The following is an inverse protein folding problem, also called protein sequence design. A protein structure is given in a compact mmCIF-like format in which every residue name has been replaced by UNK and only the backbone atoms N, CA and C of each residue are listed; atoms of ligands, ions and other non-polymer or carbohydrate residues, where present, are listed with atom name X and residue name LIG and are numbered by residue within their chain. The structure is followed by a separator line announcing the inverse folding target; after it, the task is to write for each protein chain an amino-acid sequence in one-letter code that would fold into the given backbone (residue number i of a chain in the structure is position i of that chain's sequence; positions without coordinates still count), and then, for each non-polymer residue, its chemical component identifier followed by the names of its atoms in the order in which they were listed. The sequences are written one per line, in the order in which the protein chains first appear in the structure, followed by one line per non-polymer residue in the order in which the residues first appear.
data_IF_998445342417
#
_entry.id   IF_998445342417
#
_cell.length_a   1.000
_cell.length_b   1.000
_cell.length_c   1.000
_cell.angle_alpha   90.00
_cell.angle_beta   90.00
_cell.angle_gamma   90.00
#
_symmetry.space_group_name_H-M   'P 1'
#
loop_
_entity.id
_entity.type
_entity.pdbx_description
1 polymer ?
#
# COMPACT_ATOMS: atom_id res chain seq x y z
N UNK A 1 10.01 -12.85 -14.13
CA UNK A 1 10.04 -13.26 -12.79
C UNK A 1 8.43 -12.31 -11.91
N UNK A 2 8.03 -12.78 -11.54
CA UNK A 2 6.96 -11.93 -10.23
C UNK A 2 7.61 -11.56 -9.37
N UNK A 3 7.19 -10.15 -8.86
CA UNK A 3 7.54 -9.33 -7.88
C UNK A 3 7.30 -10.15 -6.64
N UNK A 4 8.00 -9.55 -5.52
CA UNK A 4 7.66 -10.56 -4.03
C UNK A 4 5.89 -9.54 -3.60
N UNK A 5 5.03 -10.41 -3.21
CA UNK A 5 4.21 -10.54 -2.88
C UNK A 5 4.21 -9.25 -1.51
N UNK A 6 3.60 -7.38 -1.59
CA UNK A 6 3.51 -6.55 -0.77
C UNK A 6 1.91 -5.92 -0.70
N UNK A 7 2.15 -5.27 0.66
CA UNK A 7 1.28 -3.82 0.75
C UNK A 7 1.60 -2.54 0.71
N UNK A 8 0.63 -2.33 0.11
CA UNK A 8 0.92 -0.52 -0.30
C UNK A 8 0.32 -0.05 0.59
N UNK A 9 0.59 0.56 1.78
CA UNK A 9 -0.81 1.40 2.77
C UNK A 9 -1.00 2.61 2.04
N UNK A 10 -2.21 2.98 2.27
CA UNK A 10 -3.02 4.20 1.70
C UNK A 10 -2.26 5.35 1.27
N UNK A 11 -1.64 6.13 2.45
CA UNK A 11 -0.74 7.18 2.02
C UNK A 11 0.64 6.81 1.64
N UNK A 12 1.07 5.56 0.74
CA UNK A 12 1.65 5.73 -0.05
C UNK A 12 1.33 5.72 -1.46
N UNK A 13 -0.07 5.15 -1.62
CA UNK A 13 -0.83 5.53 -2.69
C UNK A 13 -1.30 6.43 -3.14
N UNK A 14 -2.16 7.51 -2.08
CA UNK A 14 -2.03 8.57 -2.19
C UNK A 14 -1.00 9.54 -2.34
N UNK A 15 0.67 9.37 -1.70
CA UNK A 15 1.31 10.55 -1.90
C UNK A 15 1.97 9.73 -3.38
N UNK A 16 1.67 8.66 -4.07
CA UNK A 16 1.85 8.18 -5.37
C UNK A 16 1.27 8.92 -6.48
N UNK A 17 0.35 9.58 -5.92
CA UNK A 17 -0.97 9.97 -7.00
C UNK A 17 -0.77 11.67 -6.48
N UNK A 18 -0.53 12.25 -5.90
CA UNK A 18 -0.20 13.80 -5.12
C UNK A 18 1.14 14.35 -6.35
N UNK A 19 2.04 14.10 -6.86
CA UNK A 19 2.92 13.97 -7.79
C UNK A 19 3.45 13.04 -8.65
N UNK A 20 3.98 13.50 -9.47
CA UNK A 20 4.26 12.98 -10.89
C UNK A 20 6.06 11.68 -10.61
N UNK A 21 6.67 12.75 -9.35
CA UNK A 21 7.96 12.02 -8.97
C UNK A 21 7.77 12.07 -7.87
N UNK A 22 8.64 11.53 -7.10
CA UNK A 22 9.27 11.14 -5.52
C UNK A 22 9.57 9.81 -5.60
N UNK A 23 9.37 9.53 -3.62
CA UNK A 23 9.34 7.82 -3.36
C UNK A 23 8.50 7.28 -3.18
N UNK A 24 6.90 7.87 -3.42
CA UNK A 24 6.05 7.24 -2.86
C UNK A 24 5.42 6.83 -4.81
N UNK A 25 5.84 7.22 -5.48
CA UNK A 25 5.09 7.53 -7.33
C UNK A 25 6.63 6.24 -8.08
N UNK A 26 7.89 6.47 -7.21
CA UNK A 26 8.75 5.05 -7.30
C UNK A 26 8.31 4.06 -6.99
N UNK A 27 7.66 3.59 -5.59
CA UNK A 27 6.69 2.67 -5.63
C UNK A 27 5.85 2.03 -6.15
N UNK A 28 5.04 2.90 -7.13
CA UNK A 28 3.88 2.68 -7.83
C UNK A 28 4.38 1.77 -8.85
N UNK A 29 5.45 2.72 -9.86
CA UNK A 29 6.35 2.38 -10.70
C UNK A 29 6.58 1.34 -10.77
N UNK A 30 7.54 0.60 -9.28
CA UNK A 30 7.80 -0.18 -9.40
C UNK A 30 6.88 -1.91 -9.43
N UNK A 31 5.50 -1.41 -9.34
CA UNK A 31 4.68 -2.13 -9.37
C UNK A 31 4.25 -2.51 -10.82
N UNK A 32 4.32 -1.45 -11.38
CA UNK A 32 3.99 -1.76 -12.74
C UNK A 32 4.77 -2.02 -13.55
N UNK A 33 6.04 -2.37 -12.94
CA UNK A 33 7.23 -2.73 -13.79
C UNK A 33 7.30 -4.55 -13.57
N UNK A 34 6.62 -4.87 -12.28
CA UNK A 34 6.05 -6.43 -12.19
C UNK A 34 7.80 -6.72 -11.07
N UNK A 35 7.92 -5.32 -10.47
CA UNK A 35 8.89 -5.97 -9.22
C UNK A 35 8.77 -6.35 -7.91
N UNK A 36 7.16 -5.92 -7.64
CA UNK A 36 6.34 -6.08 -6.59
C UNK A 36 5.12 -6.63 -7.10
N UNK A 37 4.46 -6.92 -6.08
CA UNK A 37 3.25 -7.63 -6.42
C UNK A 37 2.06 -7.04 -5.76
N UNK A 38 1.37 -6.00 -5.88
CA UNK A 38 0.77 -5.58 -5.01
C UNK A 38 -0.40 -6.09 -4.09
N UNK A 39 -1.11 -6.42 -3.04
CA UNK A 39 -2.22 -6.89 -2.79
C UNK A 39 -3.27 -6.44 -2.32
N UNK A 40 -4.15 -6.99 -2.62
CA UNK A 40 -5.32 -5.78 -1.96
C UNK A 40 -6.18 -6.63 -1.88
N UNK A 41 -7.25 -6.31 -0.61
CA UNK A 41 -8.59 -6.89 -0.31
C UNK A 41 -9.70 -5.64 -0.17
N UNK A 42 -11.09 -6.84 0.20
CA UNK A 42 -12.41 -5.56 0.12
C UNK A 42 -12.10 -4.27 0.89
N UNK A 43 -11.49 -4.55 2.69
CA UNK A 43 -11.15 -2.92 3.13
C UNK A 43 -10.17 -2.23 2.85
N UNK A 44 -8.98 -2.66 2.26
CA UNK A 44 -7.64 -1.57 1.61
C UNK A 44 -8.45 -1.13 0.56
N UNK A 45 -9.30 -1.72 -0.49
CA UNK A 45 -9.51 -1.27 -1.54
C UNK A 45 -10.98 0.28 -1.31
N UNK A 46 -11.95 -0.54 -0.40
CA UNK A 46 -12.43 0.65 0.22
C UNK A 46 -12.00 2.12 0.76
N UNK A 47 -10.50 1.34 1.62
CA UNK A 47 -9.85 2.64 1.97
C UNK A 47 -9.46 3.20 1.01
N UNK A 48 -8.98 2.79 -0.42
CA UNK A 48 -8.00 3.64 -1.44
C UNK A 48 -8.76 4.75 -1.97
N UNK A 49 -10.58 3.72 -1.89
CA UNK A 49 -11.63 5.05 -2.54
C UNK A 49 -11.91 5.97 -1.90
N UNK A 50 -11.73 6.13 -0.34
CA UNK A 50 -12.44 6.88 0.80
C UNK A 50 -10.77 8.13 0.07
N UNK A 51 -9.72 7.58 0.33
CA UNK A 51 -8.99 9.06 0.86
C UNK A 51 -8.97 9.59 -0.90
N UNK A 52 -8.70 8.80 -1.42
CA UNK A 52 -8.68 9.46 -3.18
C UNK A 52 -9.89 9.98 -3.35
N UNK A 53 -10.82 9.84 -3.06
CA UNK A 53 -12.17 10.60 -3.51
C UNK A 53 -12.05 12.00 -2.63
N UNK A 54 -11.06 11.97 -1.70
CA UNK A 54 -11.04 13.56 -0.93
C UNK A 54 -10.48 14.89 -1.71
N UNK A 55 -11.46 15.50 -2.36
CA UNK A 55 -11.06 16.76 -3.13
C UNK A 55 -10.13 17.32 -3.09
N UNK A 56 -10.19 18.00 -1.80
CA UNK A 56 -9.09 18.86 -0.68
C UNK A 56 -7.24 18.27 -0.56
N UNK A 57 -7.91 17.05 -0.49
CA UNK A 57 -5.99 16.37 -0.98
C UNK A 57 -5.51 16.89 -1.90
N UNK A 58 -5.87 16.42 -2.61
CA UNK A 58 -5.64 16.48 -3.99
C UNK A 58 -5.35 18.02 -4.46
N UNK A 59 -5.92 18.84 -3.85
CA UNK A 59 -5.87 20.48 -4.35
C UNK A 59 -4.84 21.25 -5.25
N UNK A 60 -3.62 21.02 -4.90
CA UNK A 60 -2.36 21.33 -4.94
C UNK A 60 -1.57 20.52 -5.80
N UNK A 61 -2.25 19.25 -6.48
CA UNK A 61 -1.72 18.52 -7.12
C UNK A 61 -1.82 18.94 -8.66
N UNK A 62 -0.79 18.40 -9.74
CA UNK A 62 -0.31 18.59 -10.59
C UNK A 62 -1.56 18.00 -11.47
N UNK A 63 -1.51 16.37 -11.06
CA UNK A 63 -2.21 15.76 -11.91
C UNK A 63 -4.04 16.34 -11.67
N UNK A 64 -4.65 15.91 -12.94
CA UNK A 64 -5.92 16.20 -13.04
C UNK A 64 -6.83 14.79 -12.37
N UNK A 65 -7.76 15.02 -11.99
CA UNK A 65 -8.64 14.17 -11.13
C UNK A 65 -8.66 12.94 -12.11
N UNK A 66 -8.86 13.25 -13.53
CA UNK A 66 -8.52 12.14 -14.22
C UNK A 66 -7.89 11.43 -14.43
N UNK A 67 -6.27 11.91 -14.51
CA UNK A 67 -5.48 11.25 -14.40
C UNK A 67 -5.23 10.59 -13.36
N UNK A 68 -5.27 11.07 -12.25
CA UNK A 68 -5.54 9.76 -10.49
C UNK A 68 -6.13 8.87 -10.89
N UNK A 69 -7.29 9.00 -11.81
CA UNK A 69 -8.58 8.01 -11.75
C UNK A 69 -7.53 6.64 -12.47
N UNK A 70 -7.25 7.15 -13.91
CA UNK A 70 -6.33 6.06 -14.81
C UNK A 70 -5.14 5.53 -13.95
N UNK A 71 -4.36 6.47 -13.43
CA UNK A 71 -3.45 5.81 -12.33
C UNK A 71 -4.27 4.87 -11.43
N UNK A 72 -4.71 4.72 -10.64
CA UNK A 72 -5.67 4.13 -9.60
C UNK A 72 -6.19 2.96 -10.18
N UNK A 73 -7.29 2.65 -11.00
CA UNK A 73 -7.75 1.99 -12.28
C UNK A 73 -6.41 0.81 -12.63
N UNK A 74 -5.21 1.56 -12.97
CA UNK A 74 -4.02 0.68 -13.84
C UNK A 74 -3.73 -0.18 -12.25
N UNK A 75 -3.33 0.73 -11.93
CA UNK A 75 -2.70 0.13 -10.31
C UNK A 75 -3.53 -1.24 -9.86
N UNK A 76 -4.56 -0.76 -9.65
CA UNK A 76 -5.96 -2.46 -9.42
C UNK A 76 -5.46 -3.12 -10.48
N UNK A 77 -4.97 -2.87 -11.95
CA UNK A 77 -5.18 -4.16 -12.58
C UNK A 77 -4.34 -5.24 -12.40
N UNK A 78 -2.80 -4.39 -11.62
CA UNK A 78 -1.64 -5.03 -11.25
C UNK A 78 -1.82 -5.67 -9.67
N UNK A 79 -2.73 -5.28 -9.21
CA UNK A 79 -2.79 -6.14 -7.57
C UNK A 79 -3.36 -7.39 -7.36
N UNK A 80 -3.15 -8.12 -6.58
CA UNK A 80 -3.62 -9.59 -6.93
C UNK A 80 -4.68 -9.37 -5.49
N UNK A 81 -6.08 -9.39 -6.19
CA UNK A 81 -7.18 -9.55 -4.88
C UNK A 81 -7.00 -10.86 -4.16
N UNK A 82 -7.38 -10.54 -2.44
CA UNK A 82 -7.28 -11.12 -1.27
C UNK A 82 -8.12 -11.92 -0.49
N UNK A 83 -8.88 -12.80 -0.84
CA UNK A 83 -10.29 -12.74 0.36
C UNK A 83 -9.80 -13.08 1.66
N UNK A 84 -10.21 -12.60 2.83
CA UNK A 84 -10.04 -12.57 4.01
C UNK A 84 -11.00 -13.09 4.59
N UNK A 85 -11.08 -14.11 5.38
CA UNK A 85 -12.51 -15.30 5.63
C UNK A 85 -12.45 -15.01 6.67
N UNK A 86 -12.09 -14.50 8.18
CA UNK A 86 -12.15 -14.18 9.58
C UNK A 86 -11.41 -13.15 9.84
N UNK A 87 -11.85 -13.00 11.20
CA UNK A 87 -11.87 -11.77 11.98
C UNK A 87 -10.57 -12.18 12.91
N UNK A 88 -9.54 -12.01 12.29
CA UNK A 88 -8.16 -12.25 13.25
C UNK A 88 -7.71 -10.47 13.50
N UNK A 89 -7.55 -10.20 14.64
CA UNK A 89 -7.44 -9.11 15.31
C UNK A 89 -6.04 -8.97 15.74
N UNK A 90 -5.09 -8.58 15.23
CA UNK A 90 -3.33 -8.57 15.85
C UNK A 90 -3.85 -6.93 16.61
N UNK A 91 -3.18 -7.31 18.16
CA UNK A 91 -2.66 -5.94 19.00
C UNK A 91 -2.51 -5.03 18.48
N UNK A 92 -2.35 -3.71 17.52
CA UNK A 92 -1.98 -2.34 16.89
C UNK A 92 -2.96 -1.85 17.70
N UNK A 93 -1.86 -0.36 17.97
CA UNK A 93 -2.26 0.94 18.71
C UNK A 93 -3.52 1.65 17.67
N UNK A 94 -3.41 1.45 16.29
CA UNK A 94 -4.22 1.88 16.14
C UNK A 94 -5.05 0.67 15.09
N UNK A 95 -7.07 0.67 15.52
CA UNK A 95 -7.22 -0.71 14.88
C UNK A 95 -7.24 -0.23 13.98
N UNK A 96 -7.85 0.50 13.00
CA UNK A 96 -7.69 0.87 11.44
C UNK A 96 -6.65 0.18 10.72
N UNK A 97 -5.39 0.28 11.35
CA UNK A 97 -4.84 -0.76 10.38
C UNK A 97 -4.69 -2.10 10.80
N UNK A 98 -5.22 -2.63 11.75
CA UNK A 98 -5.45 -3.94 11.39
C UNK A 98 -6.00 -4.41 10.44
N UNK A 99 -6.68 -4.59 9.51
CA UNK A 99 -7.27 -4.83 8.11
C UNK A 99 -5.93 -5.43 7.54
N UNK A 100 -4.87 -4.06 7.30
CA UNK A 100 -3.63 -4.27 6.70
C UNK A 100 -2.92 -5.82 7.26
N UNK A 101 -2.76 -5.65 8.56
CA UNK A 101 -2.11 -7.12 9.03
C UNK A 101 -2.71 -8.26 8.59
N UNK A 102 -4.24 -8.24 8.58
CA UNK A 102 -5.13 -8.77 8.50
C UNK A 102 -5.03 -9.80 6.64
N UNK A 103 -5.05 -8.49 5.73
CA UNK A 103 -4.78 -9.40 4.47
C UNK A 103 -3.21 -9.16 4.10
N UNK A 104 -2.16 -9.01 4.71
CA UNK A 104 -0.53 -9.46 4.76
C UNK A 104 -0.45 -11.04 5.18
N UNK A 105 -1.27 -11.53 6.16
CA UNK A 105 -1.15 -12.65 6.55
C UNK A 105 -1.70 -13.38 5.85
N UNK A 106 -2.93 -13.08 5.03
CA UNK A 106 -3.82 -14.01 4.27
C UNK A 106 -3.08 -14.13 2.90
N UNK A 107 -3.01 -13.21 2.34
CA UNK A 107 -2.17 -12.97 1.10
C UNK A 107 -0.45 -13.36 1.33
N UNK A 108 -0.15 -13.61 2.25
CA UNK A 108 1.19 -14.00 2.30
C UNK A 108 2.15 -12.49 1.88
N UNK A 109 1.80 -11.83 2.44
CA UNK A 109 2.74 -10.63 2.12
C UNK A 109 4.28 -10.56 2.75
N UNK A 110 5.48 -10.22 2.37
CA UNK A 110 6.22 -10.06 3.26
C UNK A 110 6.65 -9.16 3.62
N UNK A 111 6.09 -7.97 3.21
CA UNK A 111 6.50 -6.61 3.24
C UNK A 111 5.28 -5.61 3.10
N UNK A 112 4.94 -4.68 4.28
CA UNK A 112 3.86 -3.65 3.91
C UNK A 112 4.94 -2.29 3.96
N UNK A 113 4.32 -1.54 3.27
CA UNK A 113 4.96 -0.46 2.77
C UNK A 113 4.30 0.83 3.16
N UNK A 114 4.87 1.75 3.88
CA UNK A 114 3.97 2.75 4.49
C UNK A 114 4.86 4.23 4.84
N UNK A 115 4.49 5.12 4.94
CA UNK A 115 5.23 6.41 5.28
C UNK A 115 5.01 6.42 7.17
N UNK A 116 4.13 5.66 7.26
CA UNK A 116 4.14 5.71 9.20
C UNK A 116 4.58 4.50 9.35
N UNK A 117 6.08 4.09 9.59
CA UNK A 117 6.31 2.88 10.26
C UNK A 117 6.52 2.61 11.64
N UNK A 118 6.07 3.70 12.11
CA UNK A 118 6.07 3.51 13.91
C UNK A 118 4.63 3.40 14.13
N UNK A 119 3.58 3.43 13.30
CA UNK A 119 2.54 2.64 13.66
C UNK A 119 2.64 1.30 13.32
N UNK A 120 3.34 0.63 12.87
CA UNK A 120 3.09 -0.59 13.03
C UNK A 120 4.19 -1.27 14.15
N UNK A 121 4.98 -0.38 14.27
CA UNK A 121 6.20 -0.65 15.54
C UNK A 121 5.97 -2.19 16.13
N UNK A 122 4.74 -2.37 16.64
CA UNK A 122 4.62 -3.51 17.84
C UNK A 122 4.60 -4.85 16.73
N UNK A 123 4.30 -5.07 15.68
CA UNK A 123 3.59 -5.72 14.85
C UNK A 123 5.35 -6.30 14.46
N UNK A 124 6.21 -6.00 14.20
CA UNK A 124 7.39 -6.68 13.65
C UNK A 124 8.02 -7.44 14.84
N UNK A 125 7.17 -7.73 16.04
CA UNK A 125 7.90 -8.35 17.28
C UNK A 125 6.65 -9.73 17.14
N UNK A 126 5.83 -9.43 16.64
CA UNK A 126 4.38 -10.88 16.13
C UNK A 126 4.51 -11.43 15.05
N UNK A 127 4.97 -10.34 13.81
CA UNK A 127 4.81 -11.29 12.72
C UNK A 127 6.34 -10.73 12.36
N UNK A 128 7.64 -11.55 12.94
CA UNK A 128 8.63 -11.57 12.39
C UNK A 128 8.60 -11.65 10.72
N UNK A 129 7.87 -12.00 9.97
CA UNK A 129 7.98 -12.62 8.54
C UNK A 129 7.46 -11.06 7.64
N UNK A 130 6.73 -10.81 8.29
CA UNK A 130 6.64 -9.05 7.64
C UNK A 130 7.45 -8.50 8.43
N UNK A 131 8.01 -7.45 7.54
CA UNK A 131 8.87 -6.25 7.57
C UNK A 131 7.87 -5.00 6.84
N UNK A 132 8.06 -3.85 7.68
CA UNK A 132 7.63 -2.36 7.85
C UNK A 132 8.47 -1.87 6.80
N UNK A 133 8.42 -1.06 5.66
CA UNK A 133 9.39 -0.41 5.06
C UNK A 133 8.80 0.60 4.69
N UNK A 134 10.12 1.79 4.82
CA UNK A 134 9.16 3.08 3.67
C UNK A 134 9.60 3.16 2.61
N UNK A 135 8.93 3.70 2.03
CA UNK A 135 9.45 3.72 0.47
C UNK A 135 10.97 3.83 -0.09
N UNK A 136 11.11 4.69 0.96
CA UNK A 136 12.83 4.64 0.44
C UNK A 136 13.31 3.53 0.51
N UNK A 137 13.63 3.02 1.92
CA UNK A 137 14.19 2.07 1.66
C UNK A 137 14.36 0.81 1.22
N UNK A 138 12.57 0.85 0.98
CA UNK A 138 12.54 -0.75 -0.37
C UNK A 138 12.75 -0.35 -1.73
N UNK A 139 12.83 1.18 -1.99
CA UNK A 139 13.57 1.82 -3.64
C UNK A 139 15.21 0.92 -3.31
N UNK A 140 15.57 1.56 -1.79
CA UNK A 140 16.80 1.27 -2.35
C UNK A 140 17.10 -0.28 -2.49
N UNK A 141 16.21 -1.63 -1.65
CA UNK A 141 16.55 -2.96 -1.42
C UNK A 141 16.07 -3.44 -3.14
N UNK A 142 15.43 -2.73 -4.03
CA UNK A 142 14.79 -2.86 -5.53
C UNK A 142 16.16 -2.85 -6.27
N UNK A 143 17.04 -1.68 -5.85
CA UNK A 143 18.42 -1.26 -6.91
C UNK A 143 19.40 -2.45 -7.24
#
# INVERSE_FOLDING_TARGET
MTGAPVLIDTNVLAGALLQREGQNRGVLRACFQDHLKPLVGQALFLEYEDVLGREQLFRKSPLAASERRQLFEAFLSVCEWVQVYYLWRPNLRDEGDNHILELAVAGGASVIVTNNVADYRGSELRFADIRILSPKILLKELA
#
